data_IF_359365882965
#
_entry.id   IF_359365882965
#
_cell.length_a   1.000
_cell.length_b   1.000
_cell.length_c   1.000
_cell.angle_alpha   90.00
_cell.angle_beta   90.00
_cell.angle_gamma   90.00
#
_symmetry.space_group_name_H-M   'P 1'
#
loop_
_entity.id
_entity.type
_entity.pdbx_description
1 polymer ?
#
# COMPACT_ATOMS: atom_id res chain seq x y z
N UNK A 1 0.40 30.51 29.83
CA UNK A 1 0.22 29.38 29.14
C UNK A 1 -1.28 29.48 28.96
N UNK A 2 -1.87 29.63 27.97
CA UNK A 2 -3.32 29.46 28.02
C UNK A 2 -4.11 28.53 27.57
N UNK A 3 -5.06 28.26 28.10
CA UNK A 3 -6.11 26.75 27.49
C UNK A 3 -5.79 26.55 25.87
N UNK A 4 -5.70 27.10 25.17
CA UNK A 4 -5.71 27.37 23.59
C UNK A 4 -4.50 26.38 23.60
N UNK A 5 -3.15 26.67 24.40
CA UNK A 5 -1.80 26.47 23.69
C UNK A 5 -1.82 24.40 24.38
N UNK A 6 -2.62 24.62 25.31
CA UNK A 6 -2.57 22.97 25.70
C UNK A 6 -3.59 22.29 25.06
N UNK A 7 -4.34 22.10 24.56
CA UNK A 7 -5.30 22.09 23.67
C UNK A 7 -4.98 21.52 22.25
N UNK A 8 -4.28 22.33 21.73
CA UNK A 8 -3.24 22.36 20.67
C UNK A 8 -1.95 21.53 20.36
N UNK A 9 -1.65 21.24 21.99
CA UNK A 9 -0.18 20.65 22.34
C UNK A 9 -0.91 18.61 22.31
N UNK A 10 -2.07 18.81 23.11
CA UNK A 10 -3.14 17.47 23.34
C UNK A 10 -3.12 17.10 21.45
N UNK A 11 -3.72 18.08 21.36
CA UNK A 11 -4.27 17.35 19.20
C UNK A 11 -3.26 16.94 18.64
N UNK A 12 -1.85 17.56 18.61
CA UNK A 12 -0.56 16.96 17.87
C UNK A 12 -0.13 15.81 18.62
N UNK A 13 -0.11 15.64 19.65
CA UNK A 13 0.57 14.17 20.55
C UNK A 13 -0.29 13.17 20.30
N UNK A 14 -2.05 13.50 19.99
CA UNK A 14 -2.68 12.41 19.61
C UNK A 14 -2.25 11.79 17.76
N UNK A 15 -2.43 12.96 17.48
CA UNK A 15 -2.03 13.14 15.81
C UNK A 15 -1.01 12.40 15.73
N UNK A 16 0.20 12.27 16.51
CA UNK A 16 1.26 11.50 16.04
C UNK A 16 1.12 10.36 16.08
N UNK A 17 0.25 9.79 17.86
CA UNK A 17 0.21 8.20 18.30
C UNK A 17 -0.52 7.43 17.16
N UNK A 18 -1.70 8.46 16.41
CA UNK A 18 -2.54 7.91 15.45
C UNK A 18 -1.76 7.80 14.59
N UNK A 19 -1.09 8.61 13.73
CA UNK A 19 -0.03 8.38 12.62
C UNK A 19 1.34 7.24 13.23
N UNK A 20 1.81 6.79 13.95
CA UNK A 20 2.73 5.90 14.30
C UNK A 20 2.22 4.40 14.53
N UNK A 21 0.73 4.24 15.21
CA UNK A 21 0.04 3.34 14.71
C UNK A 21 -0.68 2.75 13.32
N UNK A 22 -0.46 4.24 12.89
CA UNK A 22 -1.27 3.03 11.13
C UNK A 22 0.31 3.18 10.58
N UNK A 23 1.43 3.82 10.50
CA UNK A 23 2.90 3.16 9.99
C UNK A 23 3.12 1.92 10.66
N UNK A 24 2.90 1.89 11.71
CA UNK A 24 3.49 0.10 12.09
C UNK A 24 2.40 -0.64 11.67
N UNK A 25 0.51 -0.33 11.21
CA UNK A 25 0.29 -1.60 10.87
C UNK A 25 0.65 -1.56 9.00
N UNK A 26 1.22 -0.67 8.63
CA UNK A 26 1.24 -0.80 6.97
C UNK A 26 2.93 -1.52 6.71
N UNK A 27 4.20 -1.97 8.32
CA UNK A 27 4.92 -2.42 7.89
C UNK A 27 5.22 -3.78 7.21
N UNK A 28 3.80 -4.85 7.79
CA UNK A 28 3.80 -5.76 7.29
C UNK A 28 3.06 -6.15 5.64
N UNK A 29 2.22 -5.64 5.52
CA UNK A 29 1.40 -5.69 4.15
C UNK A 29 2.58 -5.31 2.90
N UNK A 30 3.21 -3.75 3.19
CA UNK A 30 4.24 -3.69 2.72
C UNK A 30 5.28 -4.20 1.62
N UNK A 31 6.03 -4.99 3.25
CA UNK A 31 6.72 -5.58 3.12
C UNK A 31 6.52 -7.10 1.98
N UNK A 32 5.04 -7.15 2.60
CA UNK A 32 4.42 -8.40 1.48
C UNK A 32 4.52 -8.44 0.10
N UNK A 33 3.64 -7.00 0.01
CA UNK A 33 3.75 -6.61 -1.43
C UNK A 33 5.28 -6.38 -2.14
N UNK A 34 6.27 -5.66 -1.57
CA UNK A 34 7.31 -5.24 -1.96
C UNK A 34 8.27 -7.15 -2.57
N UNK A 35 7.82 -7.75 -1.97
CA UNK A 35 8.54 -9.00 -1.68
C UNK A 35 7.70 -9.46 -3.16
N UNK A 36 6.74 -9.71 -3.22
CA UNK A 36 5.34 -10.13 -4.00
C UNK A 36 6.00 -9.71 -5.71
N UNK A 37 5.61 -8.67 -5.39
CA UNK A 37 6.32 -7.77 -6.78
C UNK A 37 7.50 -8.09 -7.21
N UNK A 38 8.39 -8.26 -6.27
CA UNK A 38 10.12 -8.54 -6.88
C UNK A 38 10.03 -10.06 -7.34
N UNK A 39 9.41 -10.97 -6.76
CA UNK A 39 9.07 -12.61 -7.13
C UNK A 39 8.29 -12.70 -8.94
N UNK A 40 6.99 -11.72 -8.83
CA UNK A 40 6.07 -11.78 -9.83
C UNK A 40 6.98 -11.02 -11.42
N UNK A 41 7.92 -9.92 -10.81
CA UNK A 41 9.02 -9.46 -12.13
C UNK A 41 10.03 -10.55 -12.57
N UNK A 42 10.75 -11.21 -11.51
CA UNK A 42 11.12 -12.60 -11.64
C UNK A 42 10.75 -13.36 -12.52
N UNK A 43 9.33 -13.69 -12.32
CA UNK A 43 8.28 -14.72 -13.39
C UNK A 43 8.35 -13.69 -14.65
N UNK A 44 7.68 -12.86 -14.72
CA UNK A 44 7.80 -12.10 -15.99
C UNK A 44 9.08 -12.04 -16.94
N UNK A 45 10.56 -11.94 -15.83
CA UNK A 45 11.49 -11.93 -17.05
C UNK A 45 11.44 -13.21 -17.55
N UNK A 46 11.23 -14.52 -16.88
CA UNK A 46 11.72 -15.95 -16.74
C UNK A 46 9.99 -16.24 -18.29
N UNK A 47 9.40 -15.02 -19.17
CA UNK A 47 8.28 -15.47 -19.55
C UNK A 47 6.98 -16.21 -18.71
N UNK A 48 7.17 -16.53 -18.06
CA UNK A 48 6.37 -16.77 -17.07
C UNK A 48 4.47 -16.22 -17.21
N UNK A 49 3.55 -16.67 -17.91
CA UNK A 49 2.15 -15.64 -18.17
C UNK A 49 1.60 -15.92 -16.98
N UNK A 50 1.56 -17.12 -15.81
CA UNK A 50 0.88 -17.52 -14.67
C UNK A 50 1.31 -18.07 -13.60
N UNK A 51 0.80 -16.75 -12.55
CA UNK A 51 1.39 -17.47 -11.31
C UNK A 51 1.36 -18.71 -11.10
N UNK A 52 2.64 -19.25 -10.65
CA UNK A 52 2.74 -20.86 -10.22
C UNK A 52 1.69 -20.74 -8.88
N UNK A 53 1.24 -22.30 -8.63
CA UNK A 53 0.28 -22.28 -7.13
C UNK A 53 1.23 -22.12 -5.73
N UNK A 54 2.90 -22.57 -5.94
CA UNK A 54 3.67 -22.18 -5.22
C UNK A 54 3.88 -20.76 -4.56
N UNK A 55 3.16 -19.88 -4.85
CA UNK A 55 2.71 -18.42 -4.41
C UNK A 55 1.43 -18.13 -4.02
N UNK A 56 0.70 -18.98 -4.09
CA UNK A 56 -1.14 -19.11 -2.97
C UNK A 56 -0.30 -19.03 -1.51
N UNK A 57 0.56 -19.60 -1.00
CA UNK A 57 0.68 -19.25 0.81
C UNK A 57 0.89 -17.58 1.05
N UNK A 58 1.98 -17.14 -0.12
CA UNK A 58 2.46 -15.62 0.19
C UNK A 58 0.94 -14.44 -0.33
N UNK A 59 0.35 -14.90 -1.20
CA UNK A 59 -1.01 -14.33 -1.57
C UNK A 59 -1.83 -14.61 -0.80
N UNK A 60 -2.47 -15.94 -0.26
CA UNK A 60 -3.43 -15.75 1.12
C UNK A 60 -2.94 -14.80 2.49
N UNK A 61 -1.95 -15.08 2.58
CA UNK A 61 -1.37 -14.00 3.65
C UNK A 61 -1.27 -12.61 3.40
N UNK A 62 -0.76 -12.10 2.29
CA UNK A 62 -1.42 -10.77 1.78
C UNK A 62 -2.81 -10.79 1.98
N UNK A 63 -3.76 -11.21 1.56
CA UNK A 63 -5.40 -11.07 1.37
C UNK A 63 -5.70 -10.71 2.61
N UNK A 64 -5.05 -12.04 4.17
CA UNK A 64 -5.63 -11.88 5.01
C UNK A 64 -4.92 -10.69 6.30
N UNK A 65 -3.93 -10.22 5.59
CA UNK A 65 -3.65 -8.69 5.84
C UNK A 65 -4.55 -7.46 5.08
N UNK A 66 -4.97 -7.76 4.00
CA UNK A 66 -5.87 -6.85 3.43
C UNK A 66 -7.28 -6.61 3.82
N UNK A 67 -7.54 -7.46 4.32
CA UNK A 67 -9.01 -7.95 5.01
C UNK A 67 -9.26 -6.32 6.06
N UNK A 68 -10.42 -5.70 5.95
CA UNK A 68 -10.81 -4.27 6.37
C UNK A 68 -9.87 -3.78 6.11
N UNK A 69 -8.72 -3.19 5.19
CA UNK A 69 -7.93 -1.76 4.89
C UNK A 69 -8.98 -0.86 3.95
N UNK A 70 -9.49 0.12 4.61
CA UNK A 70 -10.28 1.06 4.31
C UNK A 70 -9.44 1.79 2.53
N UNK A 71 -10.05 1.73 2.02
CA UNK A 71 -9.51 1.97 0.32
C UNK A 71 -9.41 0.51 -0.95
N UNK A 72 -8.91 -0.42 0.17
CA UNK A 72 -8.88 -1.48 -0.68
C UNK A 72 -9.81 -2.39 -1.40
N UNK A 73 -10.41 -2.02 -2.42
CA UNK A 73 -11.48 -2.84 -3.24
C UNK A 73 -11.61 -3.99 -2.89
N UNK A 74 -12.43 -4.75 -2.66
CA UNK A 74 -12.38 -6.47 -2.32
C UNK A 74 -12.38 -7.47 -3.74
N UNK A 75 -12.05 -6.61 -4.75
CA UNK A 75 -12.24 -6.90 -6.20
C UNK A 75 -10.95 -7.06 -6.21
N UNK A 76 -10.28 -6.45 -5.56
CA UNK A 76 -8.43 -6.32 -5.85
C UNK A 76 -7.93 -7.80 -5.11
N UNK A 77 -8.78 -7.86 -3.81
CA UNK A 77 -8.31 -8.81 -2.90
C UNK A 77 -8.34 -10.10 -3.53
N UNK A 78 -10.08 -10.47 -4.41
CA UNK A 78 -10.18 -11.37 -4.76
C UNK A 78 -9.27 -11.61 -6.47
N UNK A 79 -8.18 -10.63 -6.55
CA UNK A 79 -7.72 -11.06 -7.91
C UNK A 79 -6.32 -11.38 -7.13
N UNK A 80 -5.90 -11.68 -6.21
CA UNK A 80 -4.72 -12.16 -5.32
C UNK A 80 -4.92 -13.49 -5.31
N UNK A 81 -4.62 -13.89 -6.56
CA UNK A 81 -4.56 -16.14 -6.64
C UNK A 81 -3.59 -16.38 -7.84
N UNK A 82 -3.51 -17.50 -7.47
CA UNK A 82 -2.23 -18.55 -8.55
C UNK A 82 -3.39 -18.53 -9.68
N UNK A 83 -2.68 -18.38 -10.51
CA UNK A 83 -3.44 -18.98 -12.31
C UNK A 83 -3.56 -17.43 -13.11
N UNK A 84 -3.29 -16.68 -11.92
CA UNK A 84 -4.08 -14.90 -12.36
C UNK A 84 -2.89 -14.66 -13.56
N UNK A 85 -2.92 -14.09 -14.21
CA UNK A 85 -2.25 -13.30 -15.25
C UNK A 85 -0.75 -13.16 -14.46
N UNK A 86 0.63 -12.83 -14.57
CA UNK A 86 1.77 -12.72 -13.85
C UNK A 86 1.42 -10.83 -14.10
N UNK A 87 1.49 -10.51 -15.70
CA UNK A 87 0.96 -9.22 -15.50
C UNK A 87 0.13 -8.24 -14.73
N UNK A 88 -1.28 -9.12 -14.58
CA UNK A 88 -1.99 -9.03 -14.26
C UNK A 88 -2.31 -8.78 -12.60
N UNK A 89 -1.04 -9.42 -12.30
CA UNK A 89 -1.40 -9.23 -10.84
C UNK A 89 0.11 -8.97 -10.17
N UNK A 90 1.12 -8.97 -10.70
CA UNK A 90 1.85 -7.17 -10.75
C UNK A 90 0.97 -5.34 -10.64
N UNK A 91 0.25 -5.68 -11.46
CA UNK A 91 -0.50 -4.38 -11.84
C UNK A 91 -1.36 -4.19 -10.21
N UNK A 92 -1.75 -5.51 -10.03
CA UNK A 92 -3.08 -5.78 -8.65
C UNK A 92 -2.38 -5.45 -7.35
N UNK A 93 -1.06 -6.02 -7.46
CA UNK A 93 -0.76 -5.59 -6.35
C UNK A 93 -0.12 -4.15 -6.19
N UNK A 94 0.59 -3.31 -7.34
CA UNK A 94 1.10 -1.90 -7.07
C UNK A 94 -0.05 -1.01 -6.61
N UNK A 95 -1.54 -1.02 -7.22
CA UNK A 95 -2.46 -0.81 -7.22
C UNK A 95 -3.37 -0.68 -5.21
N UNK A 96 -2.87 -1.85 -5.04
CA UNK A 96 -3.03 -2.71 -3.98
C UNK A 96 -1.46 -1.22 -2.71
N UNK A 97 -0.70 -1.47 -3.59
CA UNK A 97 0.68 -0.40 -2.89
C UNK A 97 0.01 1.05 -2.97
N UNK A 98 -0.04 1.41 -3.53
CA UNK A 98 -0.55 2.66 -4.00
C UNK A 98 -1.81 3.22 -2.79
N UNK A 99 -2.50 1.93 -2.73
CA UNK A 99 -3.70 1.92 -1.82
C UNK A 99 -3.28 2.43 0.01
N UNK A 100 -2.38 1.60 0.26
CA UNK A 100 -2.06 1.58 1.52
C UNK A 100 -0.41 2.09 2.07
N UNK A 101 0.72 2.36 0.92
CA UNK A 101 1.33 2.93 1.15
C UNK A 101 1.50 4.26 -0.38
N UNK A 102 0.81 5.49 -0.13
CA UNK A 102 0.84 5.99 -1.37
C UNK A 102 2.06 7.05 -1.33
N UNK A 103 2.87 7.24 -2.66
CA UNK A 103 3.98 7.60 -2.42
C UNK A 103 3.93 8.75 -1.78
N UNK A 104 4.84 9.02 -0.78
CA UNK A 104 4.50 10.31 -0.14
C UNK A 104 5.67 11.18 -1.13
N UNK A 105 4.67 11.94 -2.15
CA UNK A 105 5.25 13.21 -2.86
C UNK A 105 5.64 13.67 -1.92
N UNK A 106 6.99 14.19 -1.90
CA UNK A 106 7.99 15.00 -1.11
C UNK A 106 6.59 16.68 -0.84
N UNK A 107 6.53 17.11 0.45
CA UNK A 107 5.77 17.96 0.54
C UNK A 107 6.64 19.46 0.17
N UNK A 108 6.01 19.79 -0.95
CA UNK A 108 6.91 20.69 -2.07
C UNK A 108 6.33 20.52 -3.54
N UNK A 109 5.73 19.63 -4.12
CA UNK A 109 5.58 19.84 -5.34
C UNK A 109 3.80 19.80 -5.40
N UNK A 110 3.13 20.99 -5.10
CA UNK A 110 2.09 22.30 -5.42
C UNK A 110 2.26 22.53 -7.00
N UNK A 111 1.79 22.29 -8.08
CA UNK A 111 1.85 22.84 -8.98
C UNK A 111 1.69 24.18 -8.55
N UNK A 112 2.41 25.20 -8.11
CA UNK A 112 2.03 26.69 -8.25
C UNK A 112 1.59 26.75 -9.25
N UNK A 113 0.58 27.69 -9.43
CA UNK A 113 -0.33 27.78 -10.38
C UNK A 113 0.45 28.88 -11.45
N UNK A 114 1.38 28.38 -12.02
CA UNK A 114 1.62 29.60 -13.43
C UNK A 114 0.75 29.88 -14.40
N UNK A 115 -0.18 30.61 -13.81
CA UNK A 115 -1.29 31.23 -14.51
C UNK A 115 -1.16 32.53 -14.12
N UNK A 116 -0.04 33.38 -15.39
CA UNK A 116 -0.08 34.99 -15.39
C UNK A 116 -1.40 35.31 -15.31
N UNK A 117 -1.18 36.96 -14.89
CA UNK A 117 -1.81 38.05 -15.03
C UNK A 117 -1.75 39.35 -14.05
#
# INVERSE_FOLDING_TARGET
MGPLATANHEIREAERSEQERRLARLVEPRRLTDRLLNQLEELNLEDVHLVPDEYEPSLAELRIHLVGWAGVERSLIDRLQSGTGTAELIETIFTIQEVICPPTLPPGTLPLDDVEL
#
